data_IF_573962193445
#
_entry.id   IF_573962193445
#
_cell.length_a   1.000
_cell.length_b   1.000
_cell.length_c   1.000
_cell.angle_alpha   90.00
_cell.angle_beta   90.00
_cell.angle_gamma   90.00
#
_symmetry.space_group_name_H-M   'P 1'
#
loop_
_entity.id
_entity.type
_entity.pdbx_description
1 polymer ?
#
# COMPACT_ATOMS: atom_id res chain seq x y z
N UNK A 1 46.38 -17.95 -33.76
CA UNK A 1 44.68 -17.10 -33.74
C UNK A 1 43.59 -17.82 -32.54
N UNK A 2 43.70 -17.33 -31.29
CA UNK A 2 42.24 -17.02 -30.74
C UNK A 2 42.17 -16.05 -29.97
N UNK A 3 41.05 -16.08 -30.02
CA UNK A 3 39.97 -15.25 -29.37
C UNK A 3 38.52 -15.62 -28.97
N UNK A 4 38.25 -15.57 -27.72
CA UNK A 4 37.12 -16.81 -27.38
C UNK A 4 36.18 -15.69 -27.54
N UNK A 5 34.89 -16.32 -27.91
CA UNK A 5 33.52 -15.94 -27.54
C UNK A 5 33.13 -15.17 -26.53
N UNK A 6 32.39 -13.94 -26.94
CA UNK A 6 31.95 -13.20 -26.08
C UNK A 6 30.21 -13.87 -25.90
N UNK A 7 30.17 -14.63 -24.14
CA UNK A 7 28.87 -15.02 -24.39
C UNK A 7 27.98 -13.52 -23.06
N UNK A 8 26.99 -12.99 -24.48
CA UNK A 8 26.31 -12.23 -23.19
C UNK A 8 25.65 -12.86 -22.88
N UNK A 9 25.64 -13.23 -21.57
CA UNK A 9 23.99 -13.77 -20.91
C UNK A 9 23.34 -13.25 -20.48
N UNK A 10 22.24 -13.15 -21.30
CA UNK A 10 20.99 -12.54 -20.95
C UNK A 10 20.08 -12.84 -20.22
N UNK A 11 20.50 -11.83 -19.02
CA UNK A 11 19.77 -12.03 -17.92
C UNK A 11 18.41 -12.40 -17.44
N UNK A 12 17.55 -13.35 -17.60
CA UNK A 12 16.15 -13.19 -17.70
C UNK A 12 15.58 -12.69 -16.92
N UNK A 13 14.64 -11.26 -17.00
CA UNK A 13 14.40 -10.69 -16.31
C UNK A 13 12.89 -10.77 -15.92
N UNK A 14 13.01 -11.25 -15.04
CA UNK A 14 11.25 -11.87 -14.12
C UNK A 14 10.53 -9.99 -14.04
N UNK A 15 9.29 -10.60 -14.52
CA UNK A 15 8.32 -9.56 -14.79
C UNK A 15 7.35 -9.82 -13.78
N UNK A 16 6.93 -8.96 -13.04
CA UNK A 16 5.61 -8.84 -12.00
C UNK A 16 5.23 -7.88 -12.28
N UNK A 17 3.93 -7.71 -12.77
CA UNK A 17 2.37 -7.26 -13.04
C UNK A 17 1.85 -6.20 -11.79
N UNK A 18 2.41 -5.06 -11.66
CA UNK A 18 1.46 -4.31 -10.34
C UNK A 18 0.56 -3.56 -11.09
N UNK A 19 -0.65 -3.31 -9.92
CA UNK A 19 -1.81 -3.12 -10.70
C UNK A 19 -2.17 -2.28 -9.28
N UNK A 20 -2.47 -0.69 -9.75
CA UNK A 20 -3.21 0.58 -8.92
C UNK A 20 -4.50 0.54 -8.86
N UNK A 21 -5.43 0.37 -7.41
CA UNK A 21 -6.33 0.63 -7.68
C UNK A 21 -6.62 1.37 -6.46
N UNK A 22 -7.87 2.79 -7.05
CA UNK A 22 -7.96 3.87 -6.06
C UNK A 22 -9.43 4.30 -6.07
N UNK A 23 -10.23 3.96 -4.97
CA UNK A 23 -11.93 4.10 -5.78
C UNK A 23 -11.88 6.04 -4.97
N UNK A 24 -11.77 6.42 -6.22
CA UNK A 24 -12.17 8.24 -6.18
C UNK A 24 -13.68 8.71 -6.73
N UNK A 25 -14.27 9.18 -6.87
CA UNK A 25 -15.33 10.09 -7.69
C UNK A 25 -14.61 11.30 -8.43
N UNK A 26 -15.08 11.21 -9.47
CA UNK A 26 -14.57 12.18 -10.57
C UNK A 26 -15.76 13.29 -11.21
N UNK A 27 -15.24 14.69 -11.81
CA UNK A 27 -16.03 14.86 -12.13
C UNK A 27 -15.74 14.96 -13.89
N UNK A 28 -17.06 15.27 -15.28
CA UNK A 28 -16.93 15.18 -16.38
C UNK A 28 -15.54 15.64 -16.67
N UNK A 29 -14.85 15.20 -17.50
CA UNK A 29 -13.58 15.79 -18.16
C UNK A 29 -12.30 15.76 -17.14
N UNK A 30 -12.21 15.37 -16.34
CA UNK A 30 -11.59 14.39 -14.93
C UNK A 30 -10.97 13.25 -15.29
N UNK A 31 -9.38 12.67 -15.36
CA UNK A 31 -9.09 11.61 -15.23
C UNK A 31 -8.12 11.22 -14.47
N UNK A 32 -8.10 10.10 -13.07
CA UNK A 32 -7.00 9.91 -12.66
C UNK A 32 -5.16 9.35 -13.11
N UNK A 33 -4.21 9.70 -12.92
CA UNK A 33 -2.79 9.40 -13.16
C UNK A 33 -2.06 9.00 -12.26
N UNK A 34 -1.24 8.09 -12.08
CA UNK A 34 -0.10 7.55 -11.52
C UNK A 34 0.77 8.31 -11.98
N UNK A 35 1.97 8.80 -11.19
CA UNK A 35 3.01 9.42 -11.78
C UNK A 35 4.46 9.43 -10.42
N UNK A 36 5.14 8.61 -10.75
CA UNK A 36 6.34 8.57 -9.61
C UNK A 36 7.92 8.52 -10.83
N UNK A 37 8.89 8.19 -9.68
CA UNK A 37 10.47 8.45 -9.61
C UNK A 37 10.88 7.40 -11.07
N UNK A 38 10.20 6.64 -11.14
CA UNK A 38 10.63 5.35 -12.11
C UNK A 38 10.33 5.57 -13.72
N UNK A 39 10.94 5.62 -14.44
CA UNK A 39 10.24 5.69 -16.21
C UNK A 39 9.22 5.22 -16.37
N UNK A 40 9.14 4.30 -16.05
CA UNK A 40 7.41 3.03 -16.53
C UNK A 40 6.43 4.13 -15.42
N UNK A 41 6.60 5.02 -14.63
CA UNK A 41 5.73 5.94 -13.87
C UNK A 41 5.88 7.04 -14.59
N UNK A 42 6.48 7.73 -15.75
CA UNK A 42 6.61 9.11 -15.99
C UNK A 42 8.23 9.40 -15.26
N UNK A 43 8.50 9.06 -14.16
CA UNK A 43 10.23 10.06 -13.51
C UNK A 43 9.75 11.46 -13.35
N UNK A 44 8.34 11.16 -12.68
CA UNK A 44 7.83 12.62 -11.98
C UNK A 44 7.03 13.60 -13.30
N UNK A 45 7.43 13.43 -14.55
CA UNK A 45 6.60 14.21 -15.29
C UNK A 45 5.20 13.31 -15.65
N UNK A 46 4.49 14.41 -14.94
CA UNK A 46 3.05 13.94 -15.29
C UNK A 46 2.03 13.64 -16.55
N UNK A 47 2.70 14.51 -17.64
CA UNK A 47 2.47 13.67 -18.67
C UNK A 47 2.45 12.62 -19.57
N UNK A 48 3.66 12.06 -18.28
CA UNK A 48 4.51 10.54 -19.04
C UNK A 48 3.73 9.30 -18.19
N UNK A 49 2.71 9.85 -17.07
CA UNK A 49 2.65 9.03 -15.90
C UNK A 49 1.27 8.37 -16.32
N UNK A 50 1.28 7.02 -15.59
CA UNK A 50 0.12 6.26 -16.24
C UNK A 50 -1.27 6.54 -15.89
N UNK A 51 -1.82 6.54 -16.41
CA UNK A 51 -3.48 6.71 -17.22
C UNK A 51 -3.87 5.78 -16.55
N UNK A 52 -5.06 6.05 -15.34
CA UNK A 52 -5.96 5.17 -15.00
C UNK A 52 -7.34 4.99 -15.17
N UNK A 53 -8.28 3.73 -15.50
CA UNK A 53 -9.25 3.68 -16.14
C UNK A 53 -10.46 3.56 -15.05
N UNK A 54 -11.29 4.03 -15.20
CA UNK A 54 -12.36 3.74 -14.39
C UNK A 54 -13.04 2.64 -14.45
N UNK A 55 -13.32 1.60 -13.28
CA UNK A 55 -14.09 0.85 -13.39
C UNK A 55 -15.50 0.86 -12.39
N UNK A 56 -16.53 0.52 -12.70
CA UNK A 56 -17.96 -0.04 -11.47
C UNK A 56 -17.11 -0.66 -10.90
N UNK A 57 -17.61 -0.88 -9.26
CA UNK A 57 -17.69 -2.59 -8.80
C UNK A 57 -18.57 -2.21 -7.77
N UNK A 58 -19.92 -2.57 -7.98
CA UNK A 58 -20.82 -2.27 -7.41
C UNK A 58 -21.41 -0.48 -7.52
N UNK A 59 -21.81 0.36 -6.19
CA UNK A 59 -22.10 1.76 -6.73
C UNK A 59 -20.56 2.18 -6.54
N UNK A 60 -19.52 1.14 -6.43
CA UNK A 60 -18.02 2.34 -6.04
C UNK A 60 -17.18 2.54 -7.17
N UNK A 61 -17.36 3.87 -7.70
CA UNK A 61 -16.39 3.75 -8.71
C UNK A 61 -14.78 4.09 -8.45
N UNK A 62 -13.97 2.98 -9.06
CA UNK A 62 -12.79 2.57 -8.78
C UNK A 62 -11.56 2.83 -10.01
N UNK A 63 -10.49 3.43 -9.81
CA UNK A 63 -9.56 3.61 -11.00
C UNK A 63 -8.78 2.46 -11.02
N UNK A 64 -8.39 2.16 -12.16
CA UNK A 64 -7.81 0.88 -11.97
C UNK A 64 -6.49 1.08 -13.09
N UNK A 65 -5.42 0.48 -13.13
CA UNK A 65 -4.33 0.61 -13.72
C UNK A 65 -2.96 -0.06 -13.45
N UNK A 66 -2.64 -1.06 -14.95
CA UNK A 66 -1.53 -2.05 -14.23
C UNK A 66 -0.20 -1.44 -15.48
N UNK A 67 1.18 -2.62 -14.45
CA UNK A 67 2.66 -1.73 -15.21
C UNK A 67 3.17 -2.91 -14.66
N UNK A 68 3.95 -3.77 -16.20
CA UNK A 68 4.56 -4.58 -15.82
C UNK A 68 6.02 -4.30 -15.42
N UNK A 69 6.47 -4.26 -14.28
CA UNK A 69 7.97 -3.94 -14.15
C UNK A 69 8.91 -5.31 -13.30
N UNK A 70 10.21 -4.97 -13.35
CA UNK A 70 11.19 -6.20 -12.64
C UNK A 70 11.01 -6.79 -11.28
N UNK A 71 11.20 -7.79 -11.11
CA UNK A 71 10.92 -8.22 -9.75
C UNK A 71 11.97 -7.45 -8.81
N UNK A 72 13.17 -6.82 -8.91
CA UNK A 72 13.29 -5.82 -8.03
C UNK A 72 13.28 -4.52 -8.31
N UNK A 73 11.94 -4.23 -8.48
CA UNK A 73 11.61 -2.96 -8.34
C UNK A 73 11.29 -2.47 -7.63
N UNK A 74 11.83 -1.11 -7.55
CA UNK A 74 11.46 -0.09 -6.22
C UNK A 74 11.01 1.14 -6.69
N UNK A 75 9.87 1.76 -6.38
CA UNK A 75 9.30 3.63 -7.07
C UNK A 75 8.87 4.12 -5.61
N UNK A 76 8.88 5.38 -5.49
CA UNK A 76 8.46 6.30 -5.16
C UNK A 76 6.85 6.85 -5.82
N UNK A 77 5.77 7.22 -5.98
CA UNK A 77 4.49 7.47 -6.81
C UNK A 77 3.43 8.26 -5.86
N UNK A 78 3.03 9.07 -6.97
CA UNK A 78 1.56 10.07 -6.15
C UNK A 78 0.56 10.07 -7.25
N UNK A 79 -0.64 10.00 -6.88
CA UNK A 79 -1.93 9.70 -7.75
C UNK A 79 -1.85 11.41 -8.18
N UNK A 80 -2.65 11.76 -9.19
CA UNK A 80 -2.87 13.10 -9.93
C UNK A 80 -4.14 13.12 -10.34
N UNK A 81 -5.10 14.12 -10.01
CA UNK A 81 -6.60 14.27 -11.32
C UNK A 81 -5.90 15.48 -12.38
N UNK A 82 -6.36 15.18 -13.47
CA UNK A 82 -5.45 15.72 -14.58
C UNK A 82 -7.04 15.71 -16.01
N UNK A 83 -7.04 16.95 -16.36
CA UNK A 83 -7.45 16.97 -17.46
C UNK A 83 -7.32 16.27 -18.77
N UNK A 84 -8.46 16.26 -19.81
CA UNK A 84 -7.70 15.22 -21.15
C UNK A 84 -6.33 15.97 -21.80
N UNK A 85 -5.51 16.89 -21.48
CA UNK A 85 -4.58 17.28 -21.79
C UNK A 85 -3.52 16.87 -20.90
N UNK A 86 -3.70 16.25 -19.98
CA UNK A 86 -2.79 15.58 -19.07
C UNK A 86 -2.32 17.13 -18.01
N UNK A 87 -3.18 18.37 -17.90
CA UNK A 87 -2.79 19.11 -16.91
C UNK A 87 -3.60 18.88 -15.68
N UNK A 88 -2.36 19.15 -15.07
CA UNK A 88 -2.66 19.00 -13.10
C UNK A 88 -4.18 20.12 -13.17
N UNK A 89 -4.78 19.07 -12.41
CA UNK A 89 -5.85 19.86 -12.03
C UNK A 89 -6.01 19.77 -10.06
N UNK A 90 -5.38 18.48 -10.02
CA UNK A 90 -5.48 18.55 -8.51
C UNK A 90 -3.79 17.40 -8.00
N UNK A 91 -3.31 17.53 -7.29
CA UNK A 91 -2.58 16.16 -6.82
C UNK A 91 -2.90 15.53 -5.35
N UNK A 92 -2.70 14.24 -4.82
CA UNK A 92 -2.76 13.83 -3.33
C UNK A 92 -1.89 14.64 -2.31
N UNK A 93 -2.31 14.73 -1.38
CA UNK A 93 -0.99 15.63 -0.33
C UNK A 93 -0.24 14.54 0.34
N UNK A 94 0.09 14.87 1.27
CA UNK A 94 0.79 14.22 2.05
C UNK A 94 2.64 13.74 1.65
N UNK A 95 3.14 12.46 2.15
CA UNK A 95 4.64 11.82 1.90
C UNK A 95 4.20 10.90 0.37
N UNK A 96 5.17 11.09 -0.88
CA UNK A 96 4.81 10.03 -1.29
C UNK A 96 4.82 8.55 -1.23
N UNK A 97 4.40 8.22 -1.61
CA UNK A 97 3.86 6.38 -1.65
C UNK A 97 5.10 5.70 -2.11
N UNK A 98 5.57 4.59 -1.10
CA UNK A 98 6.56 4.24 -1.78
C UNK A 98 6.01 2.27 -1.81
N UNK A 99 6.46 1.88 -3.28
CA UNK A 99 6.46 0.43 -3.99
C UNK A 99 7.78 -0.02 -3.83
N UNK A 100 7.51 -0.87 -2.80
CA UNK A 100 9.05 -2.36 -2.86
C UNK A 100 8.22 -3.08 -3.18
N UNK A 101 8.67 -4.50 -3.67
CA UNK A 101 7.95 -5.74 -4.26
C UNK A 101 8.74 -6.69 -3.39
N UNK A 102 8.14 -7.69 -2.72
CA UNK A 102 8.26 -8.21 -1.90
C UNK A 102 9.54 -9.58 -2.22
N UNK A 103 10.68 -9.46 -1.55
CA UNK A 103 11.75 -10.72 -1.57
C UNK A 103 10.93 -12.10 -2.55
N UNK A 104 11.57 -12.63 -3.72
CA UNK A 104 11.26 -13.77 -3.92
C UNK A 104 9.96 -13.64 -4.60
N UNK A 105 9.42 -12.88 -5.02
CA UNK A 105 8.51 -13.05 -6.14
C UNK A 105 9.10 -13.11 -7.09
N UNK A 106 7.90 -14.15 -8.13
CA UNK A 106 8.13 -14.87 -9.16
C UNK A 106 7.70 -14.24 -10.64
N UNK A 107 8.20 -14.36 -11.45
CA UNK A 107 7.75 -13.69 -12.83
C UNK A 107 6.15 -14.18 -13.26
N UNK A 108 5.56 -13.17 -13.42
CA UNK A 108 3.98 -13.52 -13.59
C UNK A 108 3.41 -13.35 -12.66
N UNK A 109 3.56 -13.31 -11.58
CA UNK A 109 2.70 -12.58 -10.43
C UNK A 109 2.06 -11.43 -10.33
N UNK A 110 1.42 -11.00 -9.61
CA UNK A 110 0.04 -9.99 -10.02
C UNK A 110 0.35 -9.27 -8.10
N UNK A 111 1.04 -7.97 -8.06
CA UNK A 111 0.86 -7.17 -6.81
C UNK A 111 -0.29 -6.17 -7.26
N UNK A 112 -1.29 -6.29 -6.06
CA UNK A 112 -2.12 -5.18 -6.16
C UNK A 112 -2.34 -3.92 -5.60
N UNK A 113 -2.00 -2.95 -5.21
CA UNK A 113 -1.97 -1.80 -4.51
C UNK A 113 -3.47 -1.29 -4.35
N UNK A 114 -4.10 -1.86 -3.10
CA UNK A 114 -5.39 -0.87 -2.98
C UNK A 114 -5.00 0.52 -1.88
N UNK A 115 -5.36 1.29 -2.62
CA UNK A 115 -5.04 2.82 -2.19
C UNK A 115 -6.23 3.81 -1.90
N UNK A 116 -6.51 4.07 -1.02
CA UNK A 116 -7.23 5.60 -0.23
C UNK A 116 -6.49 6.91 -0.74
N UNK A 117 -7.26 7.90 -1.41
CA UNK A 117 -6.34 9.12 -2.06
C UNK A 117 -6.23 9.98 -0.59
N UNK A 118 -4.95 10.28 -0.78
CA UNK A 118 -3.85 10.82 0.65
C UNK A 118 -4.82 12.75 0.47
N UNK A 119 -5.43 13.17 1.52
CA UNK A 119 -5.89 14.52 1.89
C UNK A 119 -5.01 14.72 2.20
N UNK A 120 -5.47 16.68 2.81
CA UNK A 120 -4.17 17.62 3.33
C UNK A 120 -4.27 16.96 4.93
N UNK A 121 -5.63 16.19 5.20
CA UNK A 121 -5.42 15.95 7.23
C UNK A 121 -4.63 14.90 7.09
N UNK A 122 -4.84 14.03 6.25
CA UNK A 122 -3.48 12.60 6.80
C UNK A 122 -2.12 13.33 6.51
N UNK A 123 -2.09 14.55 6.24
CA UNK A 123 -0.46 14.70 5.60
C UNK A 123 0.28 15.45 7.01
N UNK A 124 -1.13 16.25 8.03
CA UNK A 124 -0.90 16.94 8.94
C UNK A 124 0.39 16.22 10.47
N UNK A 125 0.18 14.67 10.54
CA UNK A 125 1.02 14.03 11.63
C UNK A 125 1.93 13.75 10.71
N UNK A 126 2.50 13.92 10.00
CA UNK A 126 3.87 13.61 9.23
C UNK A 126 4.39 15.44 9.03
N UNK A 127 4.05 16.31 9.52
CA UNK A 127 4.83 17.20 9.75
C UNK A 127 5.70 17.54 10.73
N UNK A 128 6.54 18.29 10.85
CA UNK A 128 8.09 17.91 11.65
C UNK A 128 7.26 18.61 13.21
N UNK A 129 6.71 19.71 12.88
CA UNK A 129 5.74 20.46 14.15
C UNK A 129 5.08 19.15 14.73
N UNK A 130 3.53 18.12 14.20
CA UNK A 130 3.41 17.20 14.40
C UNK A 130 4.06 16.04 15.15
N UNK A 131 4.91 15.86 13.98
CA UNK A 131 5.69 14.41 14.48
C UNK A 131 6.79 14.54 15.85
N UNK A 132 7.19 15.80 15.93
CA UNK A 132 8.57 16.18 16.65
C UNK A 132 7.90 16.80 17.63
N UNK A 133 6.83 17.34 18.13
CA UNK A 133 6.81 18.41 19.11
C UNK A 133 5.01 17.64 19.60
N UNK A 134 4.27 17.67 19.03
CA UNK A 134 3.13 17.58 19.53
C UNK A 134 2.48 15.90 19.40
N UNK A 135 2.83 15.02 18.88
CA UNK A 135 2.78 13.51 18.88
C UNK A 135 4.28 13.17 19.74
N UNK A 136 5.24 13.35 19.72
CA UNK A 136 6.66 13.40 20.35
C UNK A 136 6.51 12.94 22.30
N UNK A 137 5.47 11.97 22.45
CA UNK A 137 6.19 11.74 23.73
C UNK A 137 7.05 10.35 23.59
N UNK A 138 7.93 10.81 24.73
CA UNK A 138 9.56 10.05 24.44
C UNK A 138 8.90 8.37 24.30
N UNK A 139 8.59 7.99 22.90
CA UNK A 139 8.23 6.36 22.69
C UNK A 139 9.52 5.57 22.71
N UNK A 140 10.12 5.07 23.64
CA UNK A 140 11.07 3.85 23.99
C UNK A 140 10.19 2.48 22.86
N UNK A 141 9.81 2.80 22.27
CA UNK A 141 8.76 1.83 21.15
C UNK A 141 9.81 1.15 20.33
N UNK A 142 10.82 -0.08 21.11
CA UNK A 142 11.54 -0.95 19.65
C UNK A 142 10.63 -1.06 18.77
N UNK A 143 11.82 -0.90 18.02
CA UNK A 143 11.19 -1.34 16.08
C UNK A 143 10.31 -2.92 16.72
N UNK A 144 9.53 -3.07 16.62
CA UNK A 144 8.99 -4.79 16.78
C UNK A 144 8.68 -5.11 15.04
N UNK A 145 10.11 -5.36 14.42
CA UNK A 145 10.32 -5.95 12.95
C UNK A 145 8.96 -6.90 12.83
N UNK A 146 8.07 -6.81 12.68
CA UNK A 146 7.62 -8.11 12.42
C UNK A 146 8.62 -9.32 11.76
N UNK A 147 8.75 -10.25 12.29
CA UNK A 147 9.29 -10.92 12.22
C UNK A 147 9.01 -12.16 10.64
N UNK A 148 9.83 -11.50 9.37
CA UNK A 148 9.04 -11.25 8.43
C UNK A 148 8.37 -13.29 8.52
N UNK A 149 7.18 -13.13 7.97
CA UNK A 149 6.64 -14.03 7.76
C UNK A 149 7.07 -15.04 7.13
N UNK A 150 7.90 -15.71 7.40
CA UNK A 150 8.65 -16.75 6.52
C UNK A 150 7.97 -17.50 5.61
N UNK A 151 6.60 -17.33 5.18
CA UNK A 151 6.08 -17.76 4.16
C UNK A 151 6.70 -18.19 2.86
N UNK A 152 7.21 -19.47 2.70
CA UNK A 152 6.78 -19.79 1.74
C UNK A 152 5.30 -20.40 1.66
N UNK A 153 4.62 -19.35 0.39
CA UNK A 153 3.53 -19.60 0.18
C UNK A 153 3.60 -21.25 -0.38
N UNK A 154 3.56 -22.49 0.88
CA UNK A 154 3.08 -23.46 0.96
C UNK A 154 1.73 -23.87 0.47
N UNK A 155 0.62 -23.28 0.12
CA UNK A 155 -0.29 -23.04 -0.31
C UNK A 155 -0.78 -22.09 -1.64
N UNK A 156 -0.86 -23.35 -2.83
CA UNK A 156 -0.85 -22.47 -4.32
C UNK A 156 -2.20 -21.82 -4.34
N UNK A 157 -3.34 -21.30 -3.41
CA UNK A 157 -4.54 -21.28 -3.11
C UNK A 157 -4.41 -19.89 -2.40
N UNK A 158 -3.38 -19.00 -1.85
CA UNK A 158 -3.65 -17.75 -0.88
C UNK A 158 -3.16 -16.95 -1.71
N UNK A 159 -3.59 -15.23 -1.38
CA UNK A 159 -2.82 -14.19 -1.71
C UNK A 159 -1.85 -13.54 -0.21
N UNK A 160 -0.94 -13.52 0.09
CA UNK A 160 -0.27 -12.27 0.64
C UNK A 160 -1.04 -10.99 0.89
N UNK A 161 -1.38 -10.55 2.21
CA UNK A 161 -2.21 -9.23 2.24
C UNK A 161 -1.66 -8.66 2.75
N UNK A 162 -0.84 -7.67 2.46
CA UNK A 162 -0.19 -6.50 3.62
C UNK A 162 -1.01 -5.18 3.95
N UNK A 163 -1.26 -5.41 5.30
CA UNK A 163 -1.88 -4.10 6.08
C UNK A 163 -0.82 -3.33 6.16
N UNK A 164 -1.57 -2.06 5.98
CA UNK A 164 -0.62 -0.67 6.33
C UNK A 164 -1.07 0.21 6.25
N UNK A 165 -1.00 0.81 7.65
CA UNK A 165 -1.76 2.33 8.44
C UNK A 165 -1.10 3.17 8.82
N UNK A 166 -1.78 4.59 8.77
CA UNK A 166 -0.90 5.67 9.59
C UNK A 166 -2.15 5.70 10.52
N UNK A 167 -1.18 5.81 11.90
CA UNK A 167 -1.93 5.68 13.17
C UNK A 167 -1.17 6.54 13.76
N UNK A 168 -1.31 8.13 13.71
CA UNK A 168 0.31 9.15 14.64
C UNK A 168 -0.54 9.16 16.35
N UNK A 169 -2.24 9.20 16.53
CA UNK A 169 -2.49 9.46 17.08
C UNK A 169 -3.02 8.04 18.34
N UNK A 170 -2.36 7.29 18.52
CA UNK A 170 -2.28 6.04 19.58
C UNK A 170 -1.79 6.24 20.96
N UNK A 171 -2.25 6.12 21.84
CA UNK A 171 -2.27 6.38 22.67
C UNK A 171 -1.08 5.22 23.61
N UNK A 172 -0.31 5.49 24.83
CA UNK A 172 0.37 4.22 25.11
C UNK A 172 -0.52 2.88 25.56
N UNK A 173 0.10 1.78 25.64
CA UNK A 173 -0.35 0.32 25.62
C UNK A 173 -1.72 0.62 25.03
N UNK A 174 -1.99 1.15 23.87
CA UNK A 174 -3.05 0.80 23.10
C UNK A 174 -2.52 -0.10 21.59
N UNK A 175 -3.32 -1.42 21.52
CA UNK A 175 -3.20 -2.19 20.48
C UNK A 175 -3.63 -1.71 19.25
N UNK A 176 -3.25 -1.78 18.27
CA UNK A 176 -3.98 -1.55 16.84
C UNK A 176 -3.95 -2.78 16.17
N UNK A 177 -5.42 -2.98 15.56
CA UNK A 177 -6.12 -4.00 15.28
C UNK A 177 -6.89 -4.17 13.82
N UNK A 178 -6.80 -4.88 13.20
CA UNK A 178 -7.55 -4.87 11.78
C UNK A 178 -8.25 -6.32 12.30
N UNK A 179 -9.91 -6.06 11.97
CA UNK A 179 -10.91 -6.77 11.73
C UNK A 179 -11.56 -6.45 10.55
N UNK A 180 -12.35 -7.72 10.44
CA UNK A 180 -13.05 -8.07 8.90
C UNK A 180 -13.85 -9.17 9.17
N UNK A 181 -14.37 -9.74 7.21
CA UNK A 181 -15.16 -10.69 7.30
C UNK A 181 -14.61 -12.04 7.97
N UNK A 182 -13.48 -12.09 7.43
CA UNK A 182 -12.73 -13.47 7.45
C UNK A 182 -12.42 -13.76 8.44
N UNK A 183 -12.11 -15.27 8.81
CA UNK A 183 -11.80 -16.21 9.94
C UNK A 183 -10.08 -15.46 10.46
N UNK A 184 -9.32 -14.84 9.65
CA UNK A 184 -8.08 -14.32 9.96
C UNK A 184 -8.34 -13.06 10.27
N UNK A 185 -8.96 -12.45 9.70
CA UNK A 185 -9.82 -11.30 10.60
C UNK A 185 -11.15 -11.03 11.59
N UNK A 186 -10.54 -12.39 12.30
CA UNK A 186 -11.69 -11.81 13.44
C UNK A 186 -13.85 -12.05 12.95
N UNK A 187 -13.87 -12.39 11.94
CA UNK A 187 -15.30 -12.15 11.62
C UNK A 187 -16.16 -11.15 12.52
N UNK A 188 -15.29 -10.20 12.41
CA UNK A 188 -15.74 -8.74 12.99
C UNK A 188 -16.04 -7.96 14.87
N UNK A 189 -14.92 -9.71 15.19
CA UNK A 189 -14.62 -9.45 16.40
C UNK A 189 -13.59 -9.15 16.76
N UNK A 190 -13.10 -7.52 17.88
CA UNK A 190 -11.89 -7.13 18.02
C UNK A 190 -10.78 -8.67 18.33
N UNK A 191 -11.44 -9.21 19.46
CA UNK A 191 -10.66 -10.24 20.37
C UNK A 191 -9.86 -11.35 19.39
N UNK A 192 -10.50 -11.61 18.10
CA UNK A 192 -9.86 -12.41 16.89
C UNK A 192 -9.34 -11.52 16.35
N UNK A 193 -9.08 -10.15 16.10
CA UNK A 193 -8.68 -9.32 14.41
C UNK A 193 -7.07 -9.19 15.08
N UNK A 194 -6.44 -9.16 13.65
CA UNK A 194 -4.99 -9.11 13.01
C UNK A 194 -4.74 -8.19 13.76
N UNK A 195 -3.79 -7.94 15.09
CA UNK A 195 -2.54 -7.01 15.46
C UNK A 195 -1.90 -6.95 14.55
N UNK A 196 -1.70 -5.20 14.53
CA UNK A 196 -0.69 -4.28 14.09
C UNK A 196 0.71 -4.00 14.48
N UNK A 197 1.63 -4.72 14.12
CA UNK A 197 2.82 -4.04 14.98
C UNK A 197 3.15 -2.49 14.54
N UNK A 198 4.10 -2.17 15.39
CA UNK A 198 4.41 -0.40 14.72
C UNK A 198 5.79 -0.43 14.20
N UNK A 199 5.39 -0.08 12.88
CA UNK A 199 7.21 0.39 11.79
C UNK A 199 7.82 1.18 12.07
N UNK A 200 7.32 2.07 13.15
CA UNK A 200 7.95 3.63 12.94
C UNK A 200 7.34 4.60 12.19
N UNK A 201 7.34 6.46 12.74
CA UNK A 201 7.03 7.08 11.36
C UNK A 201 5.33 7.16 11.62
N UNK A 202 5.05 6.59 12.55
CA UNK A 202 3.49 6.35 12.53
C UNK A 202 2.77 5.50 12.03
N UNK A 203 3.06 4.43 11.75
CA UNK A 203 2.90 3.24 10.67
C UNK A 203 2.78 1.93 11.02
N UNK A 204 1.95 1.39 11.08
CA UNK A 204 1.57 0.41 11.65
C UNK A 204 1.50 -0.64 10.66
N UNK A 205 1.72 -2.15 10.69
CA UNK A 205 1.98 -2.60 9.50
C UNK A 205 1.67 -4.22 10.15
N UNK A 206 1.10 -5.27 9.33
CA UNK A 206 1.08 -6.75 9.51
C UNK A 206 0.89 -7.34 8.09
N UNK A 207 1.27 -8.35 7.74
CA UNK A 207 1.30 -9.65 7.13
C UNK A 207 -0.03 -10.54 7.24
N UNK A 208 -0.69 -10.68 6.40
CA UNK A 208 -1.37 -12.09 6.52
C UNK A 208 -1.82 -13.37 4.87
N UNK A 209 -1.56 -14.23 4.98
CA UNK A 209 -2.00 -15.10 3.48
C UNK A 209 -3.67 -15.66 4.30
N UNK A 210 -4.45 -15.28 3.24
CA UNK A 210 -5.63 -15.33 2.71
C UNK A 210 -6.41 -16.22 1.79
N UNK A 211 -7.12 -16.92 2.06
CA UNK A 211 -7.15 -18.14 0.74
C UNK A 211 -8.20 -17.25 -0.42
N UNK A 212 -7.80 -17.60 -1.88
CA UNK A 212 -8.43 -17.16 -2.73
C UNK A 212 -9.97 -16.85 -2.43
N UNK A 213 -10.90 -17.69 -1.85
CA UNK A 213 -12.31 -18.50 -1.90
C UNK A 213 -12.41 -17.34 -0.71
N UNK A 214 -11.70 -16.53 0.24
CA UNK A 214 -12.36 -15.95 1.25
C UNK A 214 -12.78 -14.06 0.40
N UNK A 215 -12.09 -14.04 -0.98
CA UNK A 215 -12.71 -12.71 -1.45
C UNK A 215 -13.88 -12.68 -2.13
N UNK A 216 -14.26 -11.22 -2.06
CA UNK A 216 -13.59 -9.63 -1.18
C UNK A 216 -13.56 -9.67 0.33
N UNK A 217 -12.36 -9.44 0.58
CA UNK A 217 -12.37 -9.59 2.27
C UNK A 217 -13.07 -7.96 2.27
N UNK A 218 -14.10 -7.97 3.28
CA UNK A 218 -14.65 -6.41 4.05
C UNK A 218 -14.46 -6.57 4.93
N UNK A 219 -13.65 -5.45 5.17
CA UNK A 219 -13.35 -4.72 6.83
C UNK A 219 -13.47 -3.27 6.92
N UNK A 220 -13.63 -2.78 8.06
CA UNK A 220 -14.26 -1.33 8.51
C UNK A 220 -12.79 -0.27 8.40
N UNK A 221 -12.63 0.58 7.76
CA UNK A 221 -11.50 1.60 7.80
C UNK A 221 -11.72 2.91 9.01
N UNK A 222 -12.03 2.44 9.86
CA UNK A 222 -12.22 3.04 11.32
C UNK A 222 -10.92 2.64 12.31
N UNK A 223 -9.85 3.52 12.87
CA UNK A 223 -9.08 3.16 13.87
C UNK A 223 -10.09 2.92 15.34
N UNK A 224 -10.10 2.34 16.06
CA UNK A 224 -10.77 1.69 16.88
C UNK A 224 -9.60 2.40 18.29
N UNK A 225 -9.71 3.04 18.49
CA UNK A 225 -9.02 3.10 19.93
C UNK A 225 -9.86 2.86 21.36
N UNK A 226 -9.24 1.28 21.41
CA UNK A 226 -9.50 0.52 22.69
C UNK A 226 -8.94 1.19 23.94
N UNK A 227 -9.78 2.01 24.67
CA UNK A 227 -9.15 1.77 26.02
C UNK A 227 -9.85 0.67 26.87
N UNK A 228 -8.84 -0.28 27.13
CA UNK A 228 -9.37 -0.97 28.38
C UNK A 228 -9.86 -0.31 29.76
N UNK A 229 -11.36 0.10 29.67
CA UNK A 229 -11.39 0.65 31.19
C UNK A 229 -11.21 -0.43 31.76
N UNK A 230 -9.71 -0.85 32.48
CA UNK A 230 -9.79 -1.40 33.81
C UNK A 230 -10.79 -0.58 35.20
N UNK A 231 -11.98 -1.34 35.08
CA UNK A 231 -12.73 -1.46 36.32
C UNK A 231 -12.30 -2.08 37.59
N UNK A 232 -11.71 -1.11 38.27
CA UNK A 232 -11.14 -1.62 39.58
C UNK A 232 -12.37 -1.02 40.52
#
# INVERSE_FOLDING_TARGET
MANLGLFTGTKIVKLVNVSFRLPYYTHWGQKLLVCGSEPVLGSWDVKKGLLLSPVHQGEELIWCGSVAVPSEFSCEYSYYVVDDDKSVLRREMGKKRQLVLPEGINGGENVALHDLWQTGVDAIPFRSAFKDVIFRQSWGLNIERSLGIQNKLDTEDAALVHFKICCPNVEEETSVYVIGSTTKLGQWKVQDGLKLNYAGDSIWQADVAIQNGDFPIKYPFEAFSYKQLDVF
#
